data_IF_874386635014
#
_entry.id   IF_874386635014
#
_cell.length_a   1.000
_cell.length_b   1.000
_cell.length_c   1.000
_cell.angle_alpha   90.00
_cell.angle_beta   90.00
_cell.angle_gamma   90.00
#
_symmetry.space_group_name_H-M   'P 1'
#
loop_
_entity.id
_entity.type
_entity.pdbx_description
1 polymer ?
#
# COMPACT_ATOMS: atom_id res chain seq x y z
N UNK A 1 -14.23 19.18 19.12
CA UNK A 1 -13.70 18.11 19.14
C UNK A 1 -12.34 17.96 19.03
N UNK A 2 -11.42 17.40 19.50
CA UNK A 2 -10.03 17.44 19.21
C UNK A 2 -10.09 15.77 18.47
N UNK A 3 -9.39 16.00 17.18
CA UNK A 3 -8.84 14.80 16.91
C UNK A 3 -7.78 14.25 17.20
N UNK A 4 -7.53 13.05 17.48
CA UNK A 4 -5.64 12.17 17.53
C UNK A 4 -4.93 12.08 16.06
N UNK A 5 -4.12 12.81 15.93
CA UNK A 5 -3.29 12.74 14.85
C UNK A 5 -2.31 11.72 15.22
N UNK A 6 -1.99 10.13 14.15
CA UNK A 6 -0.90 9.26 14.29
C UNK A 6 -0.26 9.41 12.96
N UNK A 7 1.00 8.92 13.27
CA UNK A 7 1.85 9.06 12.85
C UNK A 7 2.59 7.13 12.79
N UNK A 8 2.34 6.31 11.63
CA UNK A 8 2.77 5.22 11.92
C UNK A 8 3.81 4.80 10.91
N UNK A 9 4.69 3.86 11.47
CA UNK A 9 6.21 3.83 10.99
C UNK A 9 6.27 2.10 10.35
N UNK A 10 6.26 1.80 9.45
CA UNK A 10 6.41 0.35 9.00
C UNK A 10 6.09 -0.21 7.54
N UNK A 11 5.95 -1.43 7.53
CA UNK A 11 5.74 -1.57 6.24
C UNK A 11 4.67 -2.68 5.52
N UNK A 12 4.44 -3.76 5.24
CA UNK A 12 3.77 -4.99 4.51
C UNK A 12 2.22 -4.41 5.11
N UNK A 13 2.38 -5.68 6.03
CA UNK A 13 0.67 -6.19 6.44
C UNK A 13 0.30 -5.57 7.60
N UNK A 14 2.04 -4.95 8.40
CA UNK A 14 1.63 -4.88 10.18
C UNK A 14 1.18 -3.31 9.64
N UNK A 15 1.78 -2.49 8.59
CA UNK A 15 1.33 -0.93 8.39
C UNK A 15 0.19 -1.00 8.35
N UNK A 16 -0.26 -1.82 7.10
CA UNK A 16 -1.31 -1.85 6.32
C UNK A 16 -2.38 -1.87 7.52
N UNK A 17 -2.89 -2.97 8.87
CA UNK A 17 -3.52 -2.63 9.23
C UNK A 17 -3.10 -1.82 10.49
N UNK A 18 -2.26 -1.09 11.01
CA UNK A 18 -2.40 -0.25 12.03
C UNK A 18 -2.93 1.29 11.10
N UNK A 19 -2.49 1.26 9.89
CA UNK A 19 -3.24 2.35 9.10
C UNK A 19 -4.76 1.74 8.87
N UNK A 20 -5.25 1.30 8.43
CA UNK A 20 -6.54 0.84 8.63
C UNK A 20 -7.13 0.70 10.16
N UNK A 21 -6.79 0.08 11.03
CA UNK A 21 -7.04 0.67 12.43
C UNK A 21 -7.36 2.00 12.97
N UNK A 22 -6.17 2.98 12.40
CA UNK A 22 -6.58 4.14 12.83
C UNK A 22 -7.36 5.29 12.08
N UNK A 23 -7.13 4.82 10.91
CA UNK A 23 -8.36 5.60 9.98
C UNK A 23 -10.28 4.43 10.45
N UNK A 24 -10.30 4.14 11.16
CA UNK A 24 -11.49 3.49 11.63
C UNK A 24 -11.73 3.97 13.08
N UNK A 25 -10.48 4.34 13.62
CA UNK A 25 -10.90 4.84 15.24
C UNK A 25 -11.02 6.50 15.17
N UNK A 26 -10.94 6.65 13.37
CA UNK A 26 -10.91 8.27 13.13
C UNK A 26 -9.71 9.14 13.43
N UNK A 27 -8.80 8.51 13.27
CA UNK A 27 -7.61 9.59 13.92
C UNK A 27 -7.71 10.65 12.29
N UNK A 28 -6.92 11.72 12.65
CA UNK A 28 -6.98 12.81 11.85
C UNK A 28 -6.29 14.24 12.20
N UNK A 29 -4.70 14.03 11.29
CA UNK A 29 -4.75 13.61 9.90
C UNK A 29 -3.99 12.00 10.70
N UNK A 30 -3.60 11.63 9.48
CA UNK A 30 -2.53 10.18 9.48
C UNK A 30 -1.98 10.05 8.97
N UNK A 31 -0.47 10.01 8.84
CA UNK A 31 0.98 10.14 8.04
C UNK A 31 1.74 8.67 8.44
N UNK A 32 1.84 8.56 7.32
CA UNK A 32 2.70 6.90 7.23
C UNK A 32 4.13 6.90 6.68
N UNK A 33 5.14 6.70 7.60
CA UNK A 33 6.38 6.70 7.21
C UNK A 33 6.67 5.02 6.63
N UNK A 34 6.85 5.24 5.51
CA UNK A 34 6.36 3.93 4.58
C UNK A 34 8.51 3.60 4.56
N UNK A 35 8.09 2.16 4.81
CA UNK A 35 9.90 0.91 4.72
C UNK A 35 10.04 0.89 3.15
N UNK A 36 11.12 1.12 2.45
CA UNK A 36 11.37 0.80 1.32
C UNK A 36 12.50 -0.61 1.38
N UNK A 37 12.38 -1.46 2.38
CA UNK A 37 12.71 -2.68 2.36
C UNK A 37 12.45 -3.73 2.02
N UNK A 38 11.28 -3.46 0.93
CA UNK A 38 10.82 -5.01 0.52
C UNK A 38 11.32 -5.30 -0.83
N UNK A 39 11.78 -6.43 -1.05
CA UNK A 39 12.55 -7.47 -1.96
C UNK A 39 11.93 -8.57 -2.22
N UNK A 40 10.28 -8.88 -2.26
CA UNK A 40 9.77 -9.66 -2.82
C UNK A 40 8.58 -9.58 -3.59
N UNK A 41 8.37 -10.61 -4.18
CA UNK A 41 7.15 -11.02 -5.38
C UNK A 41 7.48 -9.81 -6.33
N UNK A 42 6.32 -8.62 -6.35
CA UNK A 42 6.67 -8.13 -7.84
C UNK A 42 7.33 -6.94 -7.63
N UNK A 43 7.32 -6.57 -6.21
CA UNK A 43 8.16 -5.42 -5.86
C UNK A 43 9.75 -5.72 -5.76
N UNK A 44 10.29 -7.11 -5.74
CA UNK A 44 11.46 -7.14 -5.97
C UNK A 44 11.73 -7.23 -7.46
N UNK A 45 11.20 -7.86 -8.13
CA UNK A 45 11.26 -8.30 -9.97
C UNK A 45 11.18 -6.71 -9.99
N UNK A 46 10.96 -5.50 -9.77
CA UNK A 46 10.60 -4.07 -10.27
C UNK A 46 11.85 -3.56 -9.91
N UNK A 47 12.28 -3.76 -8.23
CA UNK A 47 13.45 -3.41 -7.84
C UNK A 47 14.83 -3.62 -8.46
N UNK A 48 14.78 -4.91 -8.96
CA UNK A 48 15.89 -5.60 -9.94
C UNK A 48 16.12 -5.14 -11.42
N UNK A 49 14.48 -5.09 -11.95
CA UNK A 49 14.60 -4.94 -13.78
C UNK A 49 14.72 -3.11 -13.78
N UNK A 50 14.60 -2.88 -12.89
CA UNK A 50 14.02 -1.20 -13.36
C UNK A 50 15.11 -0.30 -12.67
N UNK A 51 15.24 -0.91 -11.73
CA UNK A 51 16.84 0.00 -10.34
C UNK A 51 15.89 1.07 -9.94
N UNK A 52 14.76 0.61 -9.78
CA UNK A 52 13.67 1.56 -8.61
C UNK A 52 13.78 1.35 -6.94
N UNK A 53 13.39 2.35 -6.35
CA UNK A 53 12.65 1.87 -4.86
C UNK A 53 11.65 0.95 -4.99
N UNK A 54 11.67 -0.28 -4.07
CA UNK A 54 10.59 -1.18 -4.12
C UNK A 54 9.27 -0.18 -3.75
N UNK A 55 8.08 -0.38 -4.53
CA UNK A 55 6.91 0.40 -4.17
C UNK A 55 5.51 -0.68 -3.68
N UNK A 56 5.92 -1.72 -3.31
CA UNK A 56 4.57 -2.68 -2.71
C UNK A 56 4.39 -2.41 -1.20
N UNK A 57 5.43 -1.95 -0.16
CA UNK A 57 5.35 -1.25 1.00
C UNK A 57 4.13 0.00 0.98
N UNK A 58 4.51 0.98 -0.10
CA UNK A 58 3.86 1.92 -0.08
C UNK A 58 2.46 1.94 -0.67
N UNK A 59 2.75 0.82 -1.83
CA UNK A 59 0.93 0.54 -2.30
C UNK A 59 0.03 0.12 -1.20
N UNK A 60 0.64 -0.24 -0.53
CA UNK A 60 -0.16 -1.53 0.58
C UNK A 60 -0.65 -0.05 1.51
N UNK A 61 0.03 0.69 1.95
CA UNK A 61 -0.20 1.77 2.78
C UNK A 61 -1.11 2.50 2.13
N UNK A 62 -1.22 2.87 0.75
CA UNK A 62 -2.33 3.39 -0.07
C UNK A 62 -3.22 3.40 -0.08
N UNK A 63 -3.56 1.82 -0.14
CA UNK A 63 -4.90 0.99 -0.04
C UNK A 63 -5.29 1.36 1.13
N UNK A 64 -4.03 1.17 2.14
CA UNK A 64 -5.05 0.82 3.15
C UNK A 64 -5.68 2.43 4.02
N UNK A 65 -4.37 3.39 3.60
CA UNK A 65 -5.12 4.84 3.63
C UNK A 65 -6.38 5.36 2.82
N UNK A 66 -7.41 4.31 1.94
CA UNK A 66 -8.64 4.68 0.92
C UNK A 66 -9.78 4.57 1.74
N UNK A 67 -10.18 5.60 1.65
CA UNK A 67 -11.99 5.94 2.11
C UNK A 67 -12.84 4.46 2.12
N UNK A 68 -13.59 4.31 3.12
CA UNK A 68 -14.75 3.38 2.66
C UNK A 68 -16.10 4.01 1.64
N UNK A 69 -16.02 5.56 1.45
CA UNK A 69 -17.11 5.99 0.79
C UNK A 69 -16.33 6.22 -1.08
N UNK A 70 -17.09 6.61 -1.54
CA UNK A 70 -16.55 7.66 -2.27
C UNK A 70 -15.37 6.46 -3.84
N UNK A 71 -15.36 5.53 -4.00
CA UNK A 71 -14.97 5.08 -4.96
C UNK A 71 -13.59 4.44 -4.15
N UNK A 72 -13.29 4.43 -2.41
CA UNK A 72 -12.50 4.11 -1.72
C UNK A 72 -12.25 2.24 -2.43
N UNK A 73 -13.79 1.74 -1.87
CA UNK A 73 -13.12 0.45 -2.15
C UNK A 73 -12.97 -0.03 -3.18
N UNK A 74 -13.23 0.74 -4.58
CA UNK A 74 -12.60 0.30 -5.86
C UNK A 74 -11.48 1.07 -5.86
N UNK A 75 -10.85 1.79 -5.69
CA UNK A 75 -9.32 2.27 -5.50
C UNK A 75 -9.06 1.26 -4.93
N UNK A 76 -8.90 0.65 -4.25
CA UNK A 76 -7.75 -0.41 -2.99
C UNK A 76 -7.56 -1.57 -3.84
N UNK A 77 -9.42 -2.20 -4.06
CA UNK A 77 -9.15 -3.36 -5.11
C UNK A 77 -8.44 -3.14 -6.49
N UNK A 78 -8.56 -1.96 -7.11
CA UNK A 78 -7.55 -1.35 -7.97
C UNK A 78 -5.93 -1.73 -8.05
N UNK A 79 -5.32 -1.44 -6.58
CA UNK A 79 -4.34 -0.64 -6.40
C UNK A 79 -3.78 -2.23 -5.97
N UNK A 80 -4.71 -2.83 -5.42
CA UNK A 80 -4.16 -4.55 -5.21
C UNK A 80 -4.16 -5.63 -5.90
N UNK A 81 -4.68 -5.14 -7.43
CA UNK A 81 -5.08 -6.10 -8.45
C UNK A 81 -3.93 -6.60 -9.08
N UNK A 82 -3.61 -8.12 -8.87
CA UNK A 82 -3.13 -8.53 -9.33
C UNK A 82 -2.91 -8.93 -10.94
N UNK A 83 -2.06 -9.10 -12.21
CA UNK A 83 -2.06 -9.36 -12.82
C UNK A 83 -1.66 -11.34 -13.19
N UNK A 84 -2.80 -12.08 -14.13
CA UNK A 84 -2.06 -13.24 -13.93
C UNK A 84 -1.77 -13.82 -15.64
N UNK A 85 -1.92 -15.05 -15.20
CA UNK A 85 -1.37 -15.78 -16.77
C UNK A 85 0.22 -15.55 -16.94
N UNK A 86 0.57 -15.41 -17.57
CA UNK A 86 1.95 -15.69 -17.95
C UNK A 86 2.65 -14.33 -18.94
N UNK A 87 4.35 -14.33 -18.74
CA UNK A 87 4.34 -12.96 -19.56
C UNK A 87 4.78 -12.09 -18.54
N UNK A 88 5.18 -10.05 -18.69
CA UNK A 88 5.76 -9.91 -18.16
C UNK A 88 5.25 -9.10 -17.31
N UNK A 89 4.06 -9.40 -17.39
CA UNK A 89 3.58 -8.42 -16.30
C UNK A 89 2.60 -9.68 -15.25
N UNK A 90 2.34 -10.73 -15.30
CA UNK A 90 2.04 -11.78 -14.80
C UNK A 90 2.49 -11.40 -13.23
N UNK A 91 1.84 -11.97 -12.19
CA UNK A 91 2.39 -11.46 -10.67
C UNK A 91 2.51 -10.04 -10.05
N UNK A 92 2.62 -9.33 -10.95
CA UNK A 92 2.39 -7.84 -10.62
C UNK A 92 1.13 -7.22 -9.99
N UNK A 93 1.19 -6.53 -8.92
CA UNK A 93 0.50 -5.68 -9.05
C UNK A 93 0.20 -4.36 -9.28
N UNK A 94 -1.26 -4.03 -10.24
CA UNK A 94 -1.16 -2.85 -10.82
C UNK A 94 -0.79 -1.60 -10.25
N UNK A 95 -1.36 -1.16 -8.46
CA UNK A 95 -0.32 -0.34 -8.37
C UNK A 95 0.98 0.05 -7.87
N UNK A 96 2.00 -1.93 -8.20
CA UNK A 96 3.56 -1.21 -8.48
C UNK A 96 3.69 -1.11 -9.84
N UNK A 97 3.05 -0.58 -10.48
CA UNK A 97 3.16 -0.45 -11.97
C UNK A 97 3.33 1.22 -12.43
#
# INVERSE_FOLDING_TARGET
MSHTSYTCLGGGHGLYQTLTAARVAGASPINAVVTVADDGGSSGRLRREMEIVPPGDLRMALAALTSEGDGGSMWRDTLQHRFGGHGAMAGHALGNL
#
